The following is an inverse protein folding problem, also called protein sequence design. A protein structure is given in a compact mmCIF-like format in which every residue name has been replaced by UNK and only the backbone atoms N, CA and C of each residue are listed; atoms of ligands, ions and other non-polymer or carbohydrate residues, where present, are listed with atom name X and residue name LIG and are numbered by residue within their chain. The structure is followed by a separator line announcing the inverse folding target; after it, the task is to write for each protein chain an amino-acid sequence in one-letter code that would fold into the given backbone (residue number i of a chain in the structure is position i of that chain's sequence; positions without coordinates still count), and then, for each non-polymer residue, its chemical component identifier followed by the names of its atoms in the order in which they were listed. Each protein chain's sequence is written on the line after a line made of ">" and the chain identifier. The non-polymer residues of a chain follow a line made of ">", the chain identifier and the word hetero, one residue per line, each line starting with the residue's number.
data_IF_363158517262
#
_entry.id   IF_363158517262
#
_cell.length_a   1.000
_cell.length_b   1.000
_cell.length_c   1.000
_cell.angle_alpha   90.00
_cell.angle_beta   90.00
_cell.angle_gamma   90.00
#
_symmetry.space_group_name_H-M   'P 1'
#
loop_
_entity.id
_entity.type
_entity.pdbx_description
1 polymer ?
#
# COMPACT_ATOMS: atom_id res chain seq x y z
N UNK A 1 -12.64 0.39 21.84
CA UNK A 1 -13.41 -0.01 20.54
C UNK A 1 -12.06 -0.74 19.71
N UNK A 2 -10.85 -0.19 19.04
CA UNK A 2 -9.46 -0.19 18.88
C UNK A 2 -9.21 -2.23 18.84
N UNK A 3 -8.70 -2.51 20.39
CA UNK A 3 -9.02 -3.56 20.92
C UNK A 3 -9.91 -4.67 20.46
N UNK A 4 -10.49 -4.42 20.26
CA UNK A 4 -12.40 -5.70 19.72
C UNK A 4 -12.10 -5.75 18.46
N UNK A 5 -11.51 -4.66 17.74
CA UNK A 5 -11.28 -4.42 15.85
C UNK A 5 -10.28 -5.43 15.43
N UNK A 6 -9.37 -5.67 16.71
CA UNK A 6 -8.04 -6.03 16.28
C UNK A 6 -8.18 -7.72 16.68
N UNK A 7 -9.19 -7.76 17.85
CA UNK A 7 -9.62 -9.35 18.30
C UNK A 7 -10.07 -9.93 16.94
N UNK A 8 -10.88 -9.10 16.46
CA UNK A 8 -11.52 -9.76 15.16
C UNK A 8 -10.80 -9.67 13.90
N UNK A 9 -9.74 -9.17 13.36
CA UNK A 9 -8.88 -9.15 12.55
C UNK A 9 -7.78 -10.20 12.91
N UNK A 10 -7.35 -10.35 13.93
CA UNK A 10 -6.47 -11.59 14.55
C UNK A 10 -7.32 -12.94 14.34
N UNK A 11 -8.66 -13.05 14.77
CA UNK A 11 -9.47 -14.30 14.59
C UNK A 11 -9.57 -14.81 13.25
N UNK A 12 -10.10 -13.45 12.31
CA UNK A 12 -9.63 -13.84 10.74
C UNK A 12 -8.53 -14.53 10.28
N UNK A 13 -7.81 -13.64 10.84
CA UNK A 13 -5.97 -14.32 10.40
C UNK A 13 -5.52 -16.10 10.99
N UNK A 14 -6.12 -15.93 11.62
CA UNK A 14 -5.99 -17.08 12.55
C UNK A 14 -7.24 -18.79 11.69
N UNK A 15 -8.38 -17.79 11.27
CA UNK A 15 -9.23 -18.89 10.61
C UNK A 15 -8.23 -19.02 8.86
N UNK A 16 -7.97 -18.17 8.63
CA UNK A 16 -6.83 -18.38 7.22
C UNK A 16 -5.85 -19.47 8.04
N UNK A 17 -4.54 -19.11 8.80
CA UNK A 17 -3.86 -19.87 8.73
C UNK A 17 -4.47 -21.67 9.05
N UNK A 18 -5.38 -21.76 9.57
CA UNK A 18 -6.15 -22.98 10.34
C UNK A 18 -6.42 -23.54 8.39
N UNK A 19 -7.07 -22.76 7.68
CA UNK A 19 -7.35 -23.25 6.12
C UNK A 19 -6.07 -23.86 5.39
N UNK A 20 -5.27 -23.07 5.48
CA UNK A 20 -3.56 -23.29 4.78
C UNK A 20 -3.14 -24.54 5.57
N UNK A 21 -3.60 -24.86 6.76
CA UNK A 21 -2.98 -26.05 7.70
C UNK A 21 -3.44 -27.25 7.00
N UNK A 22 -4.59 -26.50 6.58
CA UNK A 22 -5.89 -27.95 6.13
C UNK A 22 -5.64 -28.44 4.82
N UNK A 23 -5.41 -27.45 4.03
CA UNK A 23 -5.68 -27.33 2.59
C UNK A 23 -4.42 -27.92 1.83
N UNK A 24 -3.12 -26.78 2.19
CA UNK A 24 -1.99 -27.62 2.23
C UNK A 24 -1.07 -28.92 2.11
N UNK A 25 -1.18 -29.52 2.72
CA UNK A 25 -1.40 -30.97 2.55
C UNK A 25 -2.14 -31.71 1.45
N UNK A 26 -2.79 -31.51 1.37
CA UNK A 26 -4.21 -32.46 0.16
C UNK A 26 -3.20 -31.79 -0.84
N UNK A 27 -3.33 -30.44 -1.24
CA UNK A 27 -2.34 -29.76 -2.30
C UNK A 27 -1.21 -30.38 -2.97
N UNK A 28 -0.53 -30.22 -1.60
CA UNK A 28 0.89 -30.81 -1.89
C UNK A 28 1.29 -32.47 -2.39
N UNK A 29 0.20 -33.22 -1.41
CA UNK A 29 0.07 -34.74 -1.84
C UNK A 29 -0.84 -35.03 -3.23
N UNK A 30 -1.73 -34.29 -4.17
CA UNK A 30 -1.91 -34.38 -5.15
C UNK A 30 -0.98 -33.93 -6.09
N UNK A 31 -0.10 -32.92 -5.86
CA UNK A 31 1.00 -32.65 -6.74
C UNK A 31 2.15 -33.80 -6.77
N UNK A 32 2.61 -34.42 -5.93
CA UNK A 32 3.26 -35.29 -5.20
C UNK A 32 2.86 -36.62 -5.88
N UNK A 33 1.26 -37.24 -6.44
CA UNK A 33 0.64 -37.92 -7.23
C UNK A 33 0.96 -37.93 -8.74
N UNK A 34 0.64 -36.59 -8.65
CA UNK A 34 0.93 -36.12 -10.56
C UNK A 34 2.59 -36.08 -10.86
N UNK A 35 3.47 -36.10 -9.47
CA UNK A 35 4.98 -36.01 -10.40
C UNK A 35 5.49 -37.44 -10.19
N UNK A 36 4.76 -38.10 -9.58
CA UNK A 36 5.43 -39.67 -9.40
C UNK A 36 4.66 -40.09 -10.98
N UNK A 37 3.59 -40.27 -11.19
CA UNK A 37 2.68 -40.64 -12.04
C UNK A 37 3.94 -40.03 -13.54
N UNK A 38 4.42 -38.48 -13.72
CA UNK A 38 4.88 -38.31 -14.76
C UNK A 38 6.26 -38.73 -14.71
N UNK A 39 6.59 -39.13 -13.32
CA UNK A 39 8.40 -40.27 -13.43
C UNK A 39 8.21 -41.48 -14.02
N UNK A 40 7.02 -41.92 -14.03
CA UNK A 40 6.90 -43.62 -13.92
C UNK A 40 6.77 -43.49 -15.87
N UNK A 41 6.16 -42.21 -16.24
CA UNK A 41 5.41 -42.37 -17.96
C UNK A 41 7.18 -42.04 -18.51
N UNK A 42 8.09 -41.25 -18.05
CA UNK A 42 9.17 -40.62 -18.66
C UNK A 42 10.16 -41.93 -18.57
N UNK A 43 9.84 -42.83 -17.33
CA UNK A 43 10.86 -44.04 -17.28
C UNK A 43 10.57 -45.03 -17.90
N UNK A 44 9.31 -45.05 -18.29
CA UNK A 44 8.36 -46.29 -19.27
C UNK A 44 8.87 -45.69 -20.88
N UNK A 45 8.80 -44.58 -21.02
CA UNK A 45 9.19 -43.92 -22.41
C UNK A 45 10.73 -44.24 -22.73
N UNK A 46 11.69 -44.02 -21.77
CA UNK A 46 12.78 -44.49 -22.05
C UNK A 46 13.25 -45.76 -22.12
N UNK A 47 12.45 -46.54 -21.50
CA UNK A 47 12.74 -48.19 -21.35
C UNK A 47 12.25 -48.86 -22.69
N UNK A 48 11.27 -47.83 -23.54
CA UNK A 48 10.58 -48.48 -24.29
C UNK A 48 11.55 -47.81 -25.84
N UNK A 49 11.87 -46.82 -25.37
CA UNK A 49 13.69 -46.38 -26.57
C UNK A 49 14.68 -47.26 -26.55
N UNK A 50 14.84 -47.88 -24.98
CA UNK A 50 16.17 -48.94 -24.88
C UNK A 50 15.79 -50.34 -25.66
N UNK A 51 14.22 -50.38 -25.44
CA UNK A 51 13.96 -51.58 -26.03
C UNK A 51 13.53 -51.65 -27.69
N UNK A 52 12.98 -50.59 -28.09
CA UNK A 52 13.10 -50.61 -29.88
C UNK A 52 14.40 -50.24 -30.38
N UNK A 53 15.72 -50.06 -29.97
CA UNK A 53 16.82 -49.94 -30.74
C UNK A 53 17.60 -51.14 -29.78
N UNK A 54 17.02 -52.32 -29.56
CA UNK A 54 17.72 -53.40 -29.21
C UNK A 54 17.37 -54.66 -30.23
N UNK A 55 18.83 -55.29 -30.42
CA UNK A 55 18.68 -56.49 -31.25
C UNK A 55 18.60 -57.93 -30.90
N UNK A 56 18.11 -57.62 -29.12
CA UNK A 56 17.75 -58.73 -28.33
C UNK A 56 16.32 -59.64 -28.82
N UNK A 57 16.15 -60.33 -29.96
CA UNK A 57 14.72 -60.33 -29.81
C UNK A 57 13.96 -61.32 -28.59
N UNK A 58 14.42 -61.73 -27.75
CA UNK A 58 14.03 -62.43 -25.98
C UNK A 58 13.98 -61.50 -25.70
N UNK A 59 14.55 -60.39 -25.13
CA UNK A 59 14.21 -59.15 -24.63
C UNK A 59 12.78 -58.06 -25.22
N UNK A 60 12.62 -57.83 -26.29
CA UNK A 60 11.31 -57.37 -27.43
C UNK A 60 10.19 -58.60 -27.24
N UNK A 61 10.32 -59.42 -26.79
CA UNK A 61 8.74 -60.60 -26.99
C UNK A 61 8.56 -61.05 -25.09
N UNK A 62 9.17 -60.80 -24.80
CA UNK A 62 8.70 -60.62 -23.17
C UNK A 62 8.77 -59.23 -22.57
N UNK A 63 8.29 -58.45 -23.26
CA UNK A 63 7.92 -56.88 -22.97
C UNK A 63 5.85 -56.52 -23.21
N UNK A 64 6.04 -56.56 -22.05
CA UNK A 64 4.24 -56.51 -21.48
C UNK A 64 4.24 -54.79 -21.46
N UNK A 65 3.06 -54.74 -22.12
CA UNK A 65 2.44 -53.24 -22.16
C UNK A 65 1.90 -52.47 -20.97
N UNK A 66 2.29 -51.58 -20.31
CA UNK A 66 1.65 -51.04 -19.15
C UNK A 66 1.24 -49.60 -19.60
N UNK A 67 0.77 -49.61 -20.21
CA UNK A 67 -0.49 -48.72 -21.38
C UNK A 67 -1.96 -48.53 -19.92
N UNK A 68 -2.43 -49.46 -19.42
CA UNK A 68 -3.25 -49.83 -18.94
C UNK A 68 -3.54 -48.82 -17.23
N UNK A 69 -1.77 -49.36 -16.88
CA UNK A 69 -1.33 -48.71 -15.70
C UNK A 69 -1.67 -47.41 -15.49
N UNK A 70 -0.80 -46.38 -16.54
CA UNK A 70 -0.21 -45.12 -16.98
C UNK A 70 -1.45 -44.30 -17.28
N UNK A 71 -2.85 -44.90 -17.92
CA UNK A 71 -4.26 -44.26 -18.01
C UNK A 71 -4.78 -44.26 -17.52
N UNK A 72 -4.42 -44.52 -15.97
CA UNK A 72 -4.94 -44.02 -14.81
C UNK A 72 -5.10 -42.49 -14.09
N UNK A 73 -5.48 -42.29 -14.20
CA UNK A 73 -5.21 -40.78 -13.86
C UNK A 73 -5.65 -40.88 -12.15
N UNK A 74 -4.25 -39.49 -11.53
CA UNK A 74 -4.97 -39.11 -10.30
C UNK A 74 -6.61 -38.65 -10.05
N UNK A 75 -7.24 -38.92 -9.42
CA UNK A 75 -8.84 -37.79 -8.77
C UNK A 75 -8.62 -36.78 -9.42
N UNK A 76 -9.48 -36.04 -10.17
CA UNK A 76 -9.73 -34.87 -10.23
C UNK A 76 -9.94 -33.89 -9.01
N UNK A 77 -9.42 -33.02 -8.67
CA UNK A 77 -8.79 -32.01 -7.37
C UNK A 77 -10.21 -31.01 -7.82
N UNK A 78 -11.50 -30.69 -7.32
CA UNK A 78 -12.44 -29.63 -7.59
C UNK A 78 -11.03 -28.71 -6.20
N UNK A 79 -10.60 -27.45 -6.35
CA UNK A 79 -10.81 -26.27 -5.43
C UNK A 79 -11.22 -25.33 -5.50
N UNK A 80 -12.11 -24.66 -4.55
CA UNK A 80 -12.95 -23.66 -4.61
C UNK A 80 -12.31 -22.49 -3.44
N UNK A 81 -11.28 -21.19 -3.89
CA UNK A 81 -10.80 -20.11 -3.09
C UNK A 81 -11.82 -19.51 -2.32
N UNK A 82 -10.95 -19.09 -0.99
CA UNK A 82 -12.16 -18.57 0.03
C UNK A 82 -12.12 -17.08 -0.78
N UNK A 83 -13.10 -16.30 -0.37
CA UNK A 83 -13.35 -15.19 -0.91
C UNK A 83 -13.95 -14.34 -0.02
N UNK A 84 -13.49 -12.77 0.23
CA UNK A 84 -13.56 -11.98 1.18
C UNK A 84 -14.71 -10.70 0.29
N UNK A 85 -16.23 -10.89 1.31
CA UNK A 85 -17.29 -9.85 0.64
C UNK A 85 -17.23 -8.84 2.39
N UNK A 86 -16.76 -7.43 1.69
CA UNK A 86 -16.79 -6.68 3.19
C UNK A 86 -18.22 -6.19 3.55
N UNK A 87 -18.56 -6.07 4.31
CA UNK A 87 -20.15 -5.37 4.77
C UNK A 87 -19.80 -3.85 4.62
N UNK A 88 -21.00 -3.44 4.07
CA UNK A 88 -21.23 -1.79 4.06
C UNK A 88 -21.43 -1.49 5.58
N UNK A 89 -20.68 -0.58 5.90
CA UNK A 89 -20.33 0.00 7.23
C UNK A 89 -21.51 1.00 7.39
N UNK A 90 -22.51 0.39 8.06
CA UNK A 90 -23.62 1.43 9.08
C UNK A 90 -23.55 2.00 9.80
N UNK A 91 -22.84 3.84 9.55
CA UNK A 91 -23.21 5.35 10.16
C UNK A 91 -24.28 4.75 11.23
N UNK A 92 -25.39 4.51 11.33
CA UNK A 92 -26.09 4.46 12.54
C UNK A 92 -25.70 3.12 13.57
N UNK A 93 -24.81 2.08 13.48
CA UNK A 93 -24.46 1.19 14.22
C UNK A 93 -23.51 1.85 14.62
N UNK A 94 -22.52 2.67 14.31
CA UNK A 94 -21.45 2.76 14.51
C UNK A 94 -21.98 3.88 15.63
N UNK A 95 -22.57 5.12 15.85
CA UNK A 95 -23.13 5.33 16.70
C UNK A 95 -23.74 4.76 17.98
N UNK A 96 -24.63 3.91 17.97
CA UNK A 96 -24.75 2.81 18.81
C UNK A 96 -23.94 2.03 19.74
N UNK A 97 -22.53 1.62 18.99
CA UNK A 97 -21.33 1.54 19.70
C UNK A 97 -20.37 2.76 20.67
N UNK A 98 -20.89 3.43 19.76
CA UNK A 98 -20.15 4.43 20.19
C UNK A 98 -20.64 5.57 21.62
N UNK A 99 -22.40 5.55 21.31
CA UNK A 99 -22.76 6.45 22.44
C UNK A 99 -22.97 7.65 21.70
N UNK A 100 -24.09 8.73 22.50
CA UNK A 100 -24.40 10.29 22.60
C UNK A 100 -23.76 10.30 23.70
N UNK A 101 -23.42 12.08 22.62
CA UNK A 101 -23.25 13.19 23.72
C UNK A 101 -24.54 14.11 23.81
N UNK A 102 -24.97 14.16 25.32
CA UNK A 102 -26.10 14.72 25.05
C UNK A 102 -25.61 16.48 25.26
N UNK A 103 -25.88 17.79 24.20
CA UNK A 103 -25.70 19.21 24.51
C UNK A 103 -25.95 19.69 25.64
N UNK A 104 -24.91 20.94 26.11
CA UNK A 104 -24.42 21.38 26.40
C UNK A 104 -25.72 22.15 27.15
N UNK A 105 -26.42 22.36 28.14
CA UNK A 105 -27.90 23.35 28.23
C UNK A 105 -27.02 24.63 29.21
N UNK A 106 -26.68 25.44 28.73
CA UNK A 106 -26.44 26.45 30.18
C UNK A 106 -27.52 27.46 30.03
N UNK A 107 -28.60 27.23 31.47
CA UNK A 107 -29.49 28.21 32.04
C UNK A 107 -29.07 29.43 32.60
N UNK A 108 -29.17 30.36 31.82
CA UNK A 108 -29.07 32.29 32.60
C UNK A 108 -29.90 32.66 33.27
N UNK A 109 -30.32 32.83 34.48
CA UNK A 109 -31.58 33.34 34.67
C UNK A 109 -30.90 35.08 34.56
N UNK A 110 -31.98 35.95 33.77
CA UNK A 110 -31.57 37.05 33.25
C UNK A 110 -31.69 37.93 34.50
N UNK A 111 -30.24 38.38 34.65
CA UNK A 111 -30.39 40.42 35.16
C UNK A 111 -29.93 41.12 33.57
N UNK A 112 -30.78 41.84 33.65
CA UNK A 112 -30.63 42.01 32.27
C UNK A 112 -29.60 42.60 31.29
N UNK A 113 -28.96 42.01 30.55
CA UNK A 113 -27.89 42.95 29.93
C UNK A 113 -27.77 41.89 28.19
N UNK A 114 -28.46 42.66 27.47
CA UNK A 114 -28.64 42.19 26.00
C UNK A 114 -27.03 42.08 24.90
N UNK A 115 -26.44 41.07 25.07
CA UNK A 115 -25.35 40.90 24.53
C UNK A 115 -25.97 40.05 23.13
N UNK A 116 -25.85 40.81 22.35
CA UNK A 116 -26.17 40.00 20.73
C UNK A 116 -25.01 39.55 19.96
N UNK A 117 -24.35 38.66 20.83
CA UNK A 117 -23.48 37.25 20.08
C UNK A 117 -24.85 36.58 19.40
N UNK A 118 -25.49 37.32 17.97
CA UNK A 118 -25.58 36.34 16.94
C UNK A 118 -24.73 35.20 16.38
N UNK A 119 -24.64 34.24 17.39
CA UNK A 119 -23.76 33.34 17.01
C UNK A 119 -24.68 32.51 15.60
N UNK A 120 -24.62 32.75 14.70
CA UNK A 120 -25.45 32.40 13.41
C UNK A 120 -24.07 30.77 13.27
N UNK A 121 -25.14 29.86 13.68
CA UNK A 121 -24.87 28.43 13.23
C UNK A 121 -23.48 28.25 12.47
N UNK A 122 -23.48 26.61 12.70
CA UNK A 122 -22.66 25.75 12.10
C UNK A 122 -21.48 25.79 12.69
N UNK A 123 -21.33 24.84 13.87
CA UNK A 123 -19.81 23.11 14.00
C UNK A 123 -19.58 23.31 12.24
N UNK A 124 -18.50 23.28 11.94
CA UNK A 124 -18.40 22.73 10.74
C UNK A 124 -18.57 21.01 10.15
N UNK A 125 -20.02 20.50 9.86
CA UNK A 125 -20.23 19.29 10.11
C UNK A 125 -18.44 18.71 9.47
N UNK A 126 -18.17 17.34 9.85
CA UNK A 126 -17.36 16.41 9.79
C UNK A 126 -17.08 16.45 8.06
N UNK A 127 -16.31 17.01 7.28
CA UNK A 127 -16.15 17.56 5.39
C UNK A 127 -16.36 16.64 5.06
N UNK A 128 -17.95 16.54 5.09
CA UNK A 128 -18.11 15.18 3.66
C UNK A 128 -16.36 15.27 2.97
N UNK A 129 -15.42 14.46 2.25
CA UNK A 129 -14.58 14.44 1.09
C UNK A 129 -15.65 14.90 0.21
N UNK A 130 -15.37 15.83 -0.67
CA UNK A 130 -16.13 17.09 -1.52
C UNK A 130 -16.09 16.16 -2.65
N UNK A 131 -17.10 15.07 -3.15
CA UNK A 131 -17.07 14.71 -4.40
C UNK A 131 -16.05 15.42 -5.78
N UNK A 132 -16.26 17.07 -5.49
CA UNK A 132 -15.56 18.17 -6.30
C UNK A 132 -14.79 18.67 -5.67
N UNK A 133 -13.46 18.63 -6.15
CA UNK A 133 -12.37 19.45 -5.93
C UNK A 133 -12.48 20.98 -5.61
N UNK A 134 -12.65 21.58 -4.39
CA UNK A 134 -12.80 22.98 -4.37
C UNK A 134 -11.46 23.95 -4.24
N UNK A 135 -11.11 24.91 -5.12
CA UNK A 135 -10.20 25.60 -5.12
C UNK A 135 -10.52 27.04 -3.98
N UNK A 136 -10.04 26.63 -2.89
CA UNK A 136 -9.92 27.89 -1.59
C UNK A 136 -9.13 28.53 -1.31
N UNK A 137 -7.41 28.44 -1.65
CA UNK A 137 -6.66 29.64 -2.40
C UNK A 137 -5.80 29.36 -3.18
N UNK A 138 -5.60 30.33 -4.43
CA UNK A 138 -4.18 30.33 -5.40
C UNK A 138 -3.18 30.65 -4.63
N UNK A 139 -2.07 29.60 -4.61
CA UNK A 139 -0.50 30.39 -4.58
C UNK A 139 -0.06 31.16 -5.89
N UNK A 140 0.12 32.02 -6.25
CA UNK A 140 0.96 32.67 -7.56
C UNK A 140 2.84 32.05 -7.06
N UNK A 141 3.27 30.95 -7.61
CA UNK A 141 4.81 31.15 -7.69
C UNK A 141 5.15 31.88 -9.01
N UNK A 142 6.38 31.93 -8.23
CA UNK A 142 7.59 32.65 -9.48
C UNK A 142 8.45 31.66 -10.19
N UNK A 143 7.84 30.04 -10.09
CA UNK A 143 8.53 29.10 -11.34
C UNK A 143 7.68 29.19 -12.29
N UNK A 144 8.62 29.16 -13.24
CA UNK A 144 7.98 28.57 -15.03
C UNK A 144 6.97 27.99 -15.01
N UNK A 145 7.55 26.28 -14.16
CA UNK A 145 6.54 25.57 -13.65
C UNK A 145 6.57 24.39 -12.55
N UNK A 146 5.77 24.51 -11.83
CA UNK A 146 6.23 23.93 -10.45
C UNK A 146 5.51 22.17 -10.88
N UNK A 147 6.22 21.49 -10.14
CA UNK A 147 6.71 20.13 -10.45
C UNK A 147 5.92 19.31 -9.57
N UNK A 148 6.31 19.91 -8.32
CA UNK A 148 6.57 18.88 -7.18
C UNK A 148 6.12 19.74 -5.72
N UNK A 149 5.43 19.40 -4.36
CA UNK A 149 4.87 19.80 -3.66
C UNK A 149 4.96 18.86 -2.59
N UNK A 150 5.17 19.26 -1.04
CA UNK A 150 5.34 18.64 0.25
C UNK A 150 4.76 19.11 1.13
N UNK A 151 4.04 18.83 2.35
CA UNK A 151 2.87 19.63 3.17
C UNK A 151 3.69 19.67 4.36
N UNK A 152 3.97 20.54 5.09
CA UNK A 152 5.15 20.62 6.18
C UNK A 152 3.78 20.96 7.67
N UNK A 153 2.61 21.08 6.95
CA UNK A 153 1.97 21.80 8.01
C UNK A 153 0.27 21.81 7.03
N UNK A 154 -0.54 22.03 7.75
CA UNK A 154 -2.01 22.30 7.13
C UNK A 154 -2.31 23.61 6.59
N UNK A 155 -0.93 25.07 6.31
CA UNK A 155 -0.77 25.51 6.15
C UNK A 155 0.31 26.30 5.17
N UNK A 156 1.70 25.06 5.60
CA UNK A 156 2.97 25.27 5.07
C UNK A 156 3.36 24.11 3.95
N UNK A 157 3.38 24.73 2.90
CA UNK A 157 3.82 23.59 1.54
C UNK A 157 5.12 23.90 1.06
N UNK A 158 5.95 23.10 0.86
CA UNK A 158 7.13 22.82 0.30
C UNK A 158 7.27 22.53 -1.14
N UNK A 159 7.53 23.79 -1.94
CA UNK A 159 7.00 23.71 -3.69
C UNK A 159 8.67 23.29 -4.24
N UNK A 160 8.54 21.97 -4.99
CA UNK A 160 10.04 22.27 -6.13
C UNK A 160 9.42 22.23 -7.27
N UNK A 161 10.01 23.44 -8.21
CA UNK A 161 9.82 23.65 -9.26
C UNK A 161 10.73 23.24 -10.25
N UNK A 162 11.29 24.24 -11.51
CA UNK A 162 12.29 24.10 -12.46
C UNK A 162 13.58 24.97 -12.51
N UNK A 163 13.69 24.50 -10.89
CA UNK A 163 15.03 25.51 -10.50
C UNK A 163 15.77 24.80 -9.69
N UNK A 164 16.80 25.29 -9.31
CA UNK A 164 17.94 24.78 -8.21
C UNK A 164 17.33 24.96 -6.81
N UNK A 165 16.36 26.16 -6.93
CA UNK A 165 15.77 26.58 -5.19
C UNK A 165 14.48 25.69 -5.09
N UNK A 166 14.24 25.31 -4.03
CA UNK A 166 13.02 24.64 -3.37
C UNK A 166 12.60 25.80 -2.54
N UNK A 167 11.15 26.22 -2.08
CA UNK A 167 10.54 27.04 -1.74
C UNK A 167 9.37 26.45 -1.01
N UNK A 168 9.66 27.19 0.16
CA UNK A 168 7.99 27.05 1.57
C UNK A 168 7.27 28.21 1.79
N UNK A 169 5.65 28.13 1.30
CA UNK A 169 5.10 28.69 0.90
C UNK A 169 3.88 28.68 2.00
N UNK A 170 3.39 29.60 2.80
CA UNK A 170 2.18 29.56 3.61
C UNK A 170 1.02 29.62 2.17
N UNK A 171 0.14 29.19 3.23
CA UNK A 171 -0.98 29.65 1.91
C UNK A 171 -2.42 30.87 2.46
N UNK A 172 -1.71 32.02 3.32
CA UNK A 172 -2.23 32.75 3.59
C UNK A 172 -0.75 34.03 3.95
N UNK A 173 0.24 33.50 3.71
CA UNK A 173 1.34 35.00 3.99
C UNK A 173 2.33 34.70 2.59
N UNK A 174 2.02 33.82 1.83
CA UNK A 174 3.20 33.74 0.74
C UNK A 174 4.20 33.09 0.97
N UNK A 175 5.22 33.30 0.31
CA UNK A 175 6.57 33.01 -0.15
C UNK A 175 7.11 33.21 1.95
N UNK A 176 7.92 31.80 2.57
CA UNK A 176 8.04 32.14 3.35
C UNK A 176 9.95 31.96 3.69
N UNK A 177 9.95 31.15 2.75
CA UNK A 177 11.67 30.13 2.99
C UNK A 177 12.19 30.43 0.91
N UNK A 178 13.41 30.49 1.33
CA UNK A 178 13.93 29.75 -0.26
C UNK A 178 15.90 28.67 0.20
N UNK A 179 15.20 27.91 -0.03
CA UNK A 179 16.80 27.39 -0.12
C UNK A 179 17.29 26.74 -1.26
N UNK A 180 18.44 26.92 -1.77
CA UNK A 180 19.11 26.53 -3.36
C UNK A 180 19.45 25.10 -2.59
N UNK A 181 19.51 24.33 -3.78
CA UNK A 181 20.16 22.86 -3.17
C UNK A 181 21.70 23.13 -3.14
N UNK A 182 22.26 21.53 -2.75
CA UNK A 182 23.55 21.74 -2.30
C UNK A 182 24.46 21.33 -3.56
N UNK A 183 24.25 20.85 -4.60
CA UNK A 183 24.63 20.85 -6.21
C UNK A 183 24.64 22.07 -6.87
N UNK A 184 23.19 23.16 -6.91
CA UNK A 184 22.93 23.94 -7.39
C UNK A 184 22.05 23.41 -8.93
N UNK A 185 21.88 22.41 -8.84
CA UNK A 185 21.10 22.12 -10.27
C UNK A 185 19.55 21.39 -9.01
N UNK A 186 18.31 21.45 -10.10
CA UNK A 186 17.18 21.02 -9.83
C UNK A 186 17.05 19.59 -8.93
N UNK A 187 16.56 19.71 -7.78
CA UNK A 187 16.54 18.63 -7.18
C UNK A 187 15.35 17.72 -8.32
N UNK A 188 15.61 16.10 -7.61
CA UNK A 188 14.67 15.28 -8.67
C UNK A 188 12.81 15.40 -7.53
N UNK A 189 12.91 15.28 -6.22
CA UNK A 189 11.77 14.91 -5.66
C UNK A 189 12.25 15.36 -4.07
N UNK A 190 11.26 16.00 -3.79
CA UNK A 190 10.98 16.40 -2.14
C UNK A 190 10.07 15.75 -1.53
N UNK A 191 10.31 15.55 -0.18
CA UNK A 191 9.66 15.38 0.96
C UNK A 191 9.74 16.05 2.51
N UNK A 192 8.92 15.62 3.37
CA UNK A 192 9.02 16.06 4.79
C UNK A 192 9.36 15.14 5.56
N UNK A 193 9.86 14.95 6.57
CA UNK A 193 10.45 14.06 7.65
C UNK A 193 9.03 14.40 8.35
N UNK A 194 8.94 13.53 9.83
CA UNK A 194 8.05 13.22 10.27
C UNK A 194 8.42 14.78 11.62
N UNK A 195 9.35 14.77 11.26
CA UNK A 195 9.96 16.25 12.40
C UNK A 195 10.06 17.74 12.00
N UNK A 196 9.50 17.43 10.79
CA UNK A 196 9.34 18.63 9.73
C UNK A 196 10.30 19.48 8.74
N UNK A 197 11.78 18.49 9.00
CA UNK A 197 12.91 18.50 7.81
C UNK A 197 12.56 18.43 6.41
N UNK A 198 12.86 19.57 5.85
CA UNK A 198 12.65 19.05 3.86
C UNK A 198 13.96 18.18 3.37
N UNK A 199 13.48 17.12 2.79
CA UNK A 199 14.70 16.05 2.31
C UNK A 199 14.12 16.18 0.86
N UNK A 200 15.62 16.25 0.21
CA UNK A 200 15.26 16.11 -1.09
C UNK A 200 16.26 15.15 -1.97
N UNK A 201 15.98 15.04 -3.51
CA UNK A 201 17.22 14.01 -3.94
C UNK A 201 18.05 14.81 -5.04
N UNK A 202 19.43 14.62 -5.29
CA UNK A 202 20.05 14.82 -6.01
C UNK A 202 20.55 14.18 -7.00
N UNK A 203 20.11 14.11 -8.35
CA UNK A 203 20.30 13.27 -9.50
C UNK A 203 22.08 13.15 -9.59
N UNK A 204 22.46 14.48 -10.11
CA UNK A 204 24.18 14.74 -9.90
C UNK A 204 24.90 13.97 -9.68
N UNK A 205 24.73 14.31 -8.03
CA UNK A 205 25.89 14.36 -7.17
C UNK A 205 24.96 12.28 -6.52
N UNK A 206 24.27 12.08 -6.54
CA UNK A 206 23.34 10.90 -6.35
C UNK A 206 23.19 11.03 -5.11
N UNK A 207 22.91 11.64 -4.60
CA UNK A 207 22.54 12.00 -2.79
C UNK A 207 21.28 11.95 -2.41
N UNK A 208 20.68 12.06 -1.48
CA UNK A 208 19.76 12.62 -0.15
C UNK A 208 20.17 13.29 -0.06
N UNK A 209 19.29 14.44 0.52
CA UNK A 209 20.05 15.37 1.29
C UNK A 209 18.49 15.94 2.52
N UNK A 210 19.22 16.04 3.33
CA UNK A 210 17.75 17.01 4.29
C UNK A 210 18.34 18.86 4.82
N UNK A 211 17.37 19.38 4.94
CA UNK A 211 17.77 20.35 5.19
C UNK A 211 17.01 21.03 6.72
N UNK A 212 18.43 20.96 7.68
CA UNK A 212 17.74 21.18 9.14
C UNK A 212 18.61 22.70 9.60
N UNK A 213 17.88 23.64 10.20
CA UNK A 213 18.16 25.22 10.66
C UNK A 213 18.82 25.73 9.38
N UNK A 214 18.36 25.52 7.99
CA UNK A 214 19.13 26.16 7.23
C UNK A 214 20.55 25.81 6.42
N UNK A 215 20.68 24.44 7.20
CA UNK A 215 22.32 24.02 6.80
C UNK A 215 21.69 22.51 5.81
N UNK A 216 22.61 22.33 5.05
CA UNK A 216 22.00 21.14 4.06
C UNK A 216 23.25 19.79 4.54
N UNK A 217 22.82 18.92 4.95
CA UNK A 217 23.33 17.61 5.04
C UNK A 217 22.45 16.65 4.58
N UNK A 218 24.34 15.72 3.40
CA UNK A 218 24.06 14.61 2.73
C UNK A 218 23.80 13.69 3.88
N UNK A 219 22.48 12.95 3.78
CA UNK A 219 21.95 11.58 4.49
C UNK A 219 22.45 10.15 4.13
N UNK A 220 22.02 9.97 2.67
CA UNK A 220 22.55 9.20 1.76
C UNK A 220 23.66 9.65 0.34
N UNK A 221 24.51 8.66 0.14
CA UNK A 221 25.14 8.77 -0.84
C UNK A 221 24.62 7.35 -1.76
N UNK A 222 24.94 7.13 -3.00
CA UNK A 222 24.40 6.40 -4.20
C UNK A 222 25.21 6.13 -4.42
N UNK A 223 26.05 4.78 -4.89
CA UNK A 223 27.47 4.17 -5.83
C UNK A 223 27.11 3.83 -7.19
N UNK A 224 25.72 3.53 -7.52
CA UNK A 224 25.51 2.82 -8.28
C UNK A 224 24.15 3.23 -8.84
N UNK A 225 23.90 3.77 -8.36
CA UNK A 225 21.97 4.40 -8.91
C UNK A 225 21.61 5.98 -8.97
N UNK A 226 20.56 6.66 -9.30
CA UNK A 226 20.18 7.71 -9.38
C UNK A 226 18.90 7.99 -8.51
N UNK A 227 19.23 8.33 -7.45
CA UNK A 227 18.03 8.67 -6.84
C UNK A 227 16.65 9.66 -7.40
#
# INVERSE_FOLDING_TARGET
>A
MHREIDLIVKKQKSDLDEMDSKYLPVLNKHENDIKHMLCDITQTIADLRKLVNSDDAGFISAYKSRNAELRRLPPKLTVTLPSFSPQKIDKHQIYKHFGFLSELSIKTEEHNYTMDYASTEHSPPERSLIDVPQIIPEIKTDYKYAENVSCLSGEDIWIRGNSNILKLYNLQRGLLKSIQTKSGNCAEDIAVTGNGDLVYTDKTNRTVNIVKNKEIETVVTLQGWKP
#
